data_IF_589959395889
#
_entry.id   IF_589959395889
#
_cell.length_a   1.000
_cell.length_b   1.000
_cell.length_c   1.000
_cell.angle_alpha   90.00
_cell.angle_beta   90.00
_cell.angle_gamma   90.00
#
_symmetry.space_group_name_H-M   'P 1'
#
loop_
_entity.id
_entity.type
_entity.pdbx_description
1 polymer ?
#
# COMPACT_ATOMS: atom_id res chain seq x y z
N UNK A 1 27.00 5.58 7.59
CA UNK A 1 25.53 5.58 6.63
C UNK A 1 24.78 6.37 7.08
N UNK A 2 23.90 6.14 7.73
CA UNK A 2 21.99 6.77 7.69
C UNK A 2 22.61 8.32 7.26
N UNK A 3 21.77 8.93 7.33
CA UNK A 3 20.14 8.53 6.55
C UNK A 3 20.69 8.04 5.07
N UNK A 4 20.50 6.80 4.61
CA UNK A 4 20.33 6.38 3.07
C UNK A 4 18.43 6.52 3.07
N UNK A 5 18.66 6.87 1.87
CA UNK A 5 17.06 6.51 1.25
C UNK A 5 16.78 5.63 0.38
N UNK A 6 15.97 4.58 0.15
CA UNK A 6 15.46 3.62 -0.55
C UNK A 6 15.60 3.78 -2.27
N UNK A 7 16.41 2.87 -2.91
CA UNK A 7 15.74 2.80 -4.57
C UNK A 7 14.26 2.88 -4.57
N UNK A 8 13.99 3.30 -5.88
CA UNK A 8 12.16 3.54 -5.98
C UNK A 8 12.18 2.69 -7.54
N UNK A 9 11.12 2.38 -7.31
CA UNK A 9 10.49 1.39 -8.64
C UNK A 9 9.24 2.55 -10.03
N UNK A 10 9.86 2.42 -11.05
CA UNK A 10 8.93 3.13 -12.22
C UNK A 10 7.60 1.54 -12.32
N UNK A 11 5.98 2.77 -12.29
CA UNK A 11 5.39 1.48 -13.03
C UNK A 11 5.52 0.81 -14.35
N UNK A 12 4.97 -0.15 -14.41
CA UNK A 12 5.11 -0.80 -15.94
C UNK A 12 3.53 -1.25 -15.95
N UNK A 13 3.20 -1.81 -17.45
CA UNK A 13 1.23 -2.41 -17.54
C UNK A 13 1.96 -3.73 -17.32
N UNK A 14 2.52 -4.51 -17.53
CA UNK A 14 2.99 -6.02 -17.03
C UNK A 14 4.46 -6.63 -16.77
N UNK A 15 4.51 -7.58 -16.66
CA UNK A 15 5.98 -8.03 -16.37
C UNK A 15 6.95 -7.75 -18.02
N UNK A 16 7.94 -7.50 -17.34
CA UNK A 16 8.64 -6.77 -18.20
C UNK A 16 9.80 -8.41 -19.09
N UNK A 17 10.13 -8.47 -20.16
CA UNK A 17 10.61 -9.82 -20.30
C UNK A 17 12.44 -9.96 -19.77
N UNK A 18 12.76 -10.87 -19.73
CA UNK A 18 14.19 -10.73 -18.78
C UNK A 18 15.56 -9.95 -19.55
N UNK A 19 15.13 -9.56 -21.07
CA UNK A 19 16.38 -8.77 -21.67
C UNK A 19 15.71 -7.61 -22.19
N UNK A 20 14.56 -7.29 -21.69
CA UNK A 20 14.01 -5.26 -21.61
C UNK A 20 15.11 -4.67 -21.41
N UNK A 21 16.43 -5.00 -20.45
CA UNK A 21 17.19 -4.15 -20.08
C UNK A 21 19.00 -4.65 -20.25
N UNK A 22 19.13 -3.91 -20.65
CA UNK A 22 20.49 -4.46 -20.45
C UNK A 22 21.71 -5.20 -19.79
N UNK A 23 21.62 -6.25 -19.95
CA UNK A 23 22.87 -6.97 -18.18
C UNK A 23 21.61 -8.25 -17.99
N UNK A 24 19.86 -7.70 -18.28
CA UNK A 24 18.87 -8.38 -17.85
C UNK A 24 18.23 -7.96 -16.61
N UNK A 25 17.19 -8.88 -15.79
CA UNK A 25 16.13 -8.53 -15.30
C UNK A 25 16.16 -9.84 -15.05
N UNK A 26 16.23 -9.71 -12.99
CA UNK A 26 15.85 -10.94 -12.38
C UNK A 26 13.90 -9.95 -11.63
N UNK A 27 13.70 -10.93 -11.33
CA UNK A 27 11.83 -10.65 -10.42
C UNK A 27 11.92 -11.15 -8.94
N UNK A 28 10.89 -10.14 -8.36
CA UNK A 28 11.13 -10.56 -7.03
C UNK A 28 9.18 -10.39 -6.56
N UNK A 29 9.03 -11.18 -5.46
CA UNK A 29 7.32 -10.86 -4.98
C UNK A 29 7.86 -8.99 -4.75
N UNK A 30 6.46 -8.73 -4.83
CA UNK A 30 6.62 -7.15 -4.18
C UNK A 30 6.10 -7.30 -2.98
N UNK A 31 6.57 -7.05 -1.80
CA UNK A 31 5.95 -7.48 -0.71
C UNK A 31 4.89 -6.13 0.05
N UNK A 32 4.02 -6.57 0.69
CA UNK A 32 3.34 -5.02 1.00
C UNK A 32 3.55 -4.82 2.50
N UNK A 33 3.99 -3.98 2.57
CA UNK A 33 4.61 -3.28 4.25
C UNK A 33 5.25 -2.39 4.65
N UNK A 34 5.86 -2.02 5.17
CA UNK A 34 7.08 -0.95 5.42
C UNK A 34 8.21 -0.90 5.36
N UNK A 35 8.75 -0.13 4.10
CA UNK A 35 10.12 -0.64 3.48
C UNK A 35 11.37 0.29 4.78
N UNK A 36 12.08 -0.44 4.75
CA UNK A 36 13.00 -0.47 5.82
C UNK A 36 14.45 -0.72 5.48
N UNK A 37 15.37 0.66 5.64
CA UNK A 37 16.94 0.60 5.57
C UNK A 37 16.84 0.10 7.30
N UNK A 38 17.66 -1.00 7.33
CA UNK A 38 18.06 -1.34 9.13
C UNK A 38 19.89 -1.54 8.81
N UNK A 39 20.42 -0.23 9.70
CA UNK A 39 21.89 -0.38 10.27
C UNK A 39 21.80 -1.18 11.07
N UNK A 40 23.11 -2.00 11.74
CA UNK A 40 23.42 -2.72 12.60
C UNK A 40 25.19 -2.39 12.33
N UNK A 41 25.27 -2.24 13.70
CA UNK A 41 26.71 -1.66 14.65
C UNK A 41 26.85 -2.03 15.62
N UNK A 42 27.30 -3.38 15.74
CA UNK A 42 27.31 -3.96 16.93
C UNK A 42 26.13 -4.70 17.45
N UNK A 43 25.92 -3.66 18.88
CA UNK A 43 24.10 -3.59 19.21
C UNK A 43 24.01 -2.60 18.90
N UNK A 44 23.99 -1.67 18.74
CA UNK A 44 23.07 -0.23 17.67
C UNK A 44 22.38 -1.03 16.42
N UNK A 45 21.22 -0.92 16.61
CA UNK A 45 20.03 -1.22 15.57
C UNK A 45 19.70 0.20 15.26
N UNK A 46 19.43 0.40 14.12
CA UNK A 46 18.66 1.73 13.77
C UNK A 46 18.20 0.89 12.18
N UNK A 47 16.12 1.10 12.17
CA UNK A 47 15.33 0.93 11.71
C UNK A 47 14.95 2.19 10.70
N UNK A 48 15.21 2.40 9.54
CA UNK A 48 15.21 3.76 8.74
C UNK A 48 13.87 3.56 7.58
N UNK A 49 12.26 4.19 7.97
CA UNK A 49 11.31 3.86 6.64
C UNK A 49 12.07 4.45 5.64
N UNK A 50 11.18 4.49 4.83
CA UNK A 50 11.30 5.15 3.45
C UNK A 50 11.45 6.66 3.46
N UNK A 51 10.80 6.99 4.01
CA UNK A 51 10.86 8.60 4.28
C UNK A 51 12.43 9.26 5.27
N UNK A 52 12.63 8.48 5.60
CA UNK A 52 14.21 8.19 6.78
C UNK A 52 13.81 8.39 7.61
N UNK A 53 12.65 8.25 8.15
CA UNK A 53 11.92 8.15 9.83
C UNK A 53 12.12 7.07 10.69
N UNK A 54 12.71 7.24 11.87
CA UNK A 54 13.15 5.64 12.32
C UNK A 54 11.69 5.34 12.74
N UNK A 55 11.89 3.63 12.44
CA UNK A 55 10.72 2.69 12.80
C UNK A 55 10.88 1.97 13.88
N UNK A 56 12.30 2.37 14.43
CA UNK A 56 13.07 1.58 15.36
C UNK A 56 12.33 1.22 17.00
N UNK A 57 11.59 2.07 17.60
CA UNK A 57 10.80 2.60 18.96
C UNK A 57 9.64 1.24 18.31
N UNK A 58 9.10 1.16 17.13
CA UNK A 58 7.95 0.64 16.74
C UNK A 58 8.28 -0.82 17.05
N UNK A 59 9.46 -1.39 16.36
CA UNK A 59 9.53 -2.91 16.64
C UNK A 59 10.47 -3.12 17.65
N UNK A 60 10.16 -3.37 18.47
CA UNK A 60 11.30 -4.24 19.14
C UNK A 60 11.84 -5.10 18.94
N UNK A 61 11.02 -6.47 18.66
CA UNK A 61 11.12 -7.87 18.36
C UNK A 61 11.71 -7.76 16.95
N UNK A 62 11.79 -7.06 16.20
CA UNK A 62 12.72 -6.87 14.91
C UNK A 62 14.25 -6.42 15.20
N UNK A 63 14.48 -5.05 16.37
CA UNK A 63 15.71 -4.88 17.01
C UNK A 63 16.66 -6.58 18.11
N UNK A 64 15.54 -6.91 18.26
CA UNK A 64 16.21 -8.21 18.78
C UNK A 64 16.50 -9.21 18.06
N UNK A 65 16.18 -9.15 16.70
CA UNK A 65 16.30 -10.38 16.00
C UNK A 65 17.26 -9.67 14.93
N UNK A 66 17.47 -8.71 14.64
CA UNK A 66 18.76 -7.93 13.50
C UNK A 66 19.93 -7.94 14.75
N UNK A 67 19.63 -8.14 15.77
CA UNK A 67 21.05 -8.58 16.60
C UNK A 67 21.50 -9.78 16.67
N UNK A 68 20.42 -10.80 16.58
CA UNK A 68 21.12 -12.02 16.41
C UNK A 68 21.27 -12.66 15.38
N UNK A 69 20.07 -12.69 14.24
CA UNK A 69 20.44 -13.18 13.04
C UNK A 69 21.59 -12.39 11.72
N UNK A 70 21.39 -11.04 11.98
CA UNK A 70 22.49 -10.00 10.86
C UNK A 70 23.99 -10.05 11.27
N UNK A 71 24.86 -9.90 10.14
CA UNK A 71 26.37 -9.90 10.49
C UNK A 71 26.32 -8.21 11.58
N UNK A 72 27.66 -8.35 12.13
CA UNK A 72 27.67 -7.33 13.20
C UNK A 72 27.64 -5.97 13.10
N UNK A 73 28.07 -5.51 11.48
CA UNK A 73 27.98 -4.60 11.16
C UNK A 73 27.55 -5.06 9.49
N UNK A 74 26.27 -4.48 9.36
CA UNK A 74 25.71 -4.15 8.06
C UNK A 74 24.52 -3.27 8.18
N UNK A 75 24.54 -2.78 6.63
CA UNK A 75 23.33 -2.36 6.28
C UNK A 75 22.13 -2.88 4.80
N UNK A 76 21.26 -2.96 5.58
CA UNK A 76 20.84 -3.97 4.43
C UNK A 76 19.22 -3.14 4.34
N UNK A 77 18.58 -3.63 3.03
CA UNK A 77 17.19 -3.13 2.24
C UNK A 77 16.24 -4.25 2.30
N UNK A 78 15.04 -3.53 3.25
CA UNK A 78 13.98 -4.98 2.78
C UNK A 78 12.88 -4.81 3.50
N UNK A 79 11.71 -5.28 3.35
CA UNK A 79 10.48 -4.58 3.83
C UNK A 79 9.90 -5.71 5.66
N UNK A 80 9.52 -4.55 6.23
CA UNK A 80 8.92 -5.33 7.45
C UNK A 80 7.34 -5.56 7.05
N UNK A 81 7.20 -6.71 7.05
CA UNK A 81 5.04 -6.91 6.97
C UNK A 81 4.82 -7.57 8.70
N UNK A 82 3.67 -8.01 8.79
CA UNK A 82 3.06 -9.01 9.29
C UNK A 82 2.10 -9.97 8.43
N UNK A 83 2.14 -11.25 9.43
CA UNK A 83 1.53 -12.24 8.95
C UNK A 83 0.21 -12.53 9.64
N UNK A 84 -1.08 -12.81 8.95
CA UNK A 84 -1.89 -13.22 9.88
C UNK A 84 -2.23 -14.23 9.25
N UNK A 85 -2.60 -15.56 9.24
CA UNK A 85 -2.90 -16.67 8.87
C UNK A 85 -1.67 -17.04 7.89
N UNK A 86 -2.39 -17.20 6.99
CA UNK A 86 -1.84 -17.58 5.64
C UNK A 86 -1.55 -16.35 4.82
N UNK A 87 -1.55 -15.28 4.87
CA UNK A 87 -1.60 -13.99 4.25
C UNK A 87 -0.57 -12.84 4.64
N UNK A 88 -0.64 -11.86 4.34
CA UNK A 88 0.07 -10.78 4.65
C UNK A 88 -0.63 -9.54 5.17
N UNK A 89 -0.72 -8.86 6.46
CA UNK A 89 -1.84 -8.23 7.10
C UNK A 89 -1.37 -6.90 7.38
N UNK A 90 -1.32 -5.67 6.69
CA UNK A 90 -0.66 -4.29 6.44
C UNK A 90 -1.68 -3.79 7.61
N UNK A 91 -3.03 -4.20 7.86
CA UNK A 91 -3.74 -3.66 8.75
C UNK A 91 -3.31 -3.20 9.99
N UNK A 92 -3.15 -4.91 10.63
CA UNK A 92 -2.04 -5.22 11.73
C UNK A 92 -1.08 -4.74 12.06
N UNK A 93 -0.28 -4.35 10.56
CA UNK A 93 1.22 -4.23 10.39
C UNK A 93 0.88 -2.12 10.74
N UNK A 94 0.34 -1.84 10.09
CA UNK A 94 -0.20 -0.14 10.42
C UNK A 94 -0.25 0.09 11.99
N UNK A 95 -0.81 -0.47 12.48
CA UNK A 95 -1.52 -0.29 14.11
C UNK A 95 -0.29 -0.16 15.16
N UNK A 96 1.12 -1.15 14.72
CA UNK A 96 2.11 -0.75 15.39
C UNK A 96 3.30 0.52 15.29
N UNK A 97 2.25 1.09 14.60
CA UNK A 97 2.63 2.91 14.77
C UNK A 97 1.95 3.48 15.89
N UNK A 98 2.53 3.37 16.83
CA UNK A 98 1.22 3.86 17.96
C UNK A 98 2.07 4.57 19.21
N UNK A 99 2.23 5.65 19.99
CA UNK A 99 2.57 7.06 20.44
C UNK A 99 2.62 6.19 21.58
N UNK A 100 1.66 5.48 22.47
CA UNK A 100 1.96 4.68 23.73
C UNK A 100 3.23 3.20 23.28
N UNK A 101 4.25 3.01 24.22
CA UNK A 101 5.35 1.80 24.19
C UNK A 101 4.51 0.96 24.65
N UNK A 102 3.35 0.80 25.47
CA UNK A 102 2.79 -0.05 26.47
C UNK A 102 2.17 -0.69 24.83
N UNK A 103 1.18 -0.62 24.26
CA UNK A 103 0.45 -0.78 23.29
C UNK A 103 1.61 -1.34 22.24
N UNK A 104 2.67 -0.85 21.67
CA UNK A 104 3.74 -1.54 21.07
C UNK A 104 4.33 -2.83 21.22
N UNK A 105 4.54 -2.79 22.79
CA UNK A 105 4.87 -4.08 22.84
C UNK A 105 3.76 -5.12 22.80
N UNK A 106 2.48 -4.82 23.55
CA UNK A 106 1.68 -5.85 23.83
C UNK A 106 1.37 -6.07 21.98
N UNK A 107 1.27 -5.80 20.92
CA UNK A 107 1.04 -5.56 19.33
C UNK A 107 2.26 -6.68 18.86
N UNK A 108 3.43 -6.51 19.29
CA UNK A 108 5.01 -6.62 18.95
C UNK A 108 4.61 -8.59 19.72
N UNK A 109 4.30 -9.16 20.43
CA UNK A 109 4.00 -10.10 21.28
C UNK A 109 2.77 -11.04 20.27
N UNK A 110 1.55 -10.45 19.80
CA UNK A 110 0.61 -10.34 19.28
C UNK A 110 0.80 -10.91 18.13
N UNK A 111 1.61 -9.86 17.39
CA UNK A 111 1.62 -10.01 15.89
C UNK A 111 2.73 -9.39 15.77
N UNK A 112 3.79 -10.52 15.55
CA UNK A 112 5.27 -10.14 15.69
C UNK A 112 5.32 -10.23 14.09
N UNK A 113 6.51 -8.75 13.94
CA UNK A 113 6.79 -8.33 12.82
C UNK A 113 7.55 -9.56 11.78
N UNK A 114 7.93 -9.25 10.46
CA UNK A 114 9.09 -10.34 9.69
C UNK A 114 9.88 -9.31 9.25
N UNK A 115 10.90 -9.15 8.73
CA UNK A 115 11.60 -8.61 7.60
C UNK A 115 12.37 -9.39 6.59
N UNK A 116 11.79 -9.15 5.56
CA UNK A 116 11.88 -9.71 4.25
C UNK A 116 13.00 -8.84 3.31
N UNK A 117 14.38 -9.34 3.59
CA UNK A 117 15.29 -8.67 2.79
C UNK A 117 15.26 -8.65 1.56
N UNK A 118 16.08 -8.11 0.52
CA UNK A 118 16.40 -8.24 -1.04
C UNK A 118 17.33 -7.10 -1.34
N UNK A 119 18.07 -6.42 -0.45
CA UNK A 119 19.30 -6.16 -1.11
C UNK A 119 20.12 -5.58 0.31
N UNK A 120 21.18 -5.72 -0.06
CA UNK A 120 22.84 -5.63 0.96
C UNK A 120 23.55 -4.21 0.50
N UNK A 121 23.54 -3.41 0.99
CA UNK A 121 24.35 -2.03 0.90
C UNK A 121 25.46 -1.80 1.48
N UNK A 122 25.84 -2.60 3.09
CA UNK A 122 27.17 -2.53 3.56
C UNK A 122 27.11 -3.82 4.51
N UNK A 123 28.48 -4.33 4.54
CA UNK A 123 28.98 -5.43 5.35
C UNK A 123 30.23 -4.91 5.98
N UNK A 124 30.60 -5.06 7.69
CA UNK A 124 31.88 -4.65 7.76
C UNK A 124 31.99 -3.28 7.39
N UNK A 125 33.25 -3.36 6.88
CA UNK A 125 33.98 -1.53 6.18
C UNK A 125 33.87 -1.74 4.97
N UNK A 126 33.26 -2.42 4.29
CA UNK A 126 32.62 -2.59 2.69
C UNK A 126 31.48 -1.87 2.38
N UNK A 127 31.45 -0.37 1.56
CA UNK A 127 30.42 -0.51 0.86
C UNK A 127 30.13 -0.88 -0.17
N UNK A 128 28.83 -1.41 -0.65
CA UNK A 128 28.48 -2.17 -1.77
C UNK A 128 27.39 -1.46 -2.59
N UNK A 129 27.22 0.02 -2.50
CA UNK A 129 26.07 0.50 -3.24
C UNK A 129 26.61 0.91 -4.64
N UNK A 130 27.93 0.87 -5.14
CA UNK A 130 28.51 1.33 -6.56
C UNK A 130 28.81 -0.19 -6.84
N UNK A 131 28.51 -1.32 -6.21
CA UNK A 131 28.33 -2.85 -7.28
C UNK A 131 27.39 -3.19 -7.94
N UNK A 132 27.01 -3.96 -8.45
CA UNK A 132 26.00 -4.29 -9.47
C UNK A 132 25.27 -5.18 -8.50
N UNK A 133 23.65 -5.49 -8.92
CA UNK A 133 23.07 -5.42 -7.87
C UNK A 133 23.21 -7.58 -7.68
N UNK A 134 23.75 -7.93 -8.88
CA UNK A 134 23.41 -9.23 -8.62
C UNK A 134 24.69 -9.59 -7.58
N UNK A 135 25.85 -9.11 -8.41
CA UNK A 135 26.87 -8.95 -6.40
C UNK A 135 25.95 -8.97 -5.45
N UNK A 136 25.48 -7.62 -4.98
CA UNK A 136 24.83 -7.55 -3.74
C UNK A 136 23.78 -8.71 -3.07
N UNK A 137 23.14 -9.08 -4.42
CA UNK A 137 22.33 -10.10 -3.50
C UNK A 137 23.05 -11.53 -3.52
N UNK A 138 24.24 -11.55 -4.49
CA UNK A 138 25.19 -12.97 -3.88
C UNK A 138 25.48 -12.73 -2.52
N UNK A 139 26.05 -11.74 -2.13
CA UNK A 139 26.80 -11.31 -1.12
C UNK A 139 25.96 -11.59 0.58
N UNK A 140 24.25 -10.89 -0.20
CA UNK A 140 23.27 -11.17 0.96
C UNK A 140 22.99 -12.28 1.46
N UNK A 141 22.72 -13.60 0.06
CA UNK A 141 22.46 -14.65 0.32
C UNK A 141 23.19 -15.27 1.26
N UNK A 142 24.83 -15.19 1.15
CA UNK A 142 25.84 -15.54 1.33
C UNK A 142 25.71 -15.22 2.98
N UNK A 143 25.45 -14.02 3.19
CA UNK A 143 25.29 -13.51 4.84
C UNK A 143 24.34 -13.77 5.33
N UNK A 144 23.04 -14.38 4.96
CA UNK A 144 21.88 -14.91 5.55
C UNK A 144 21.98 -16.78 5.73
N UNK A 145 23.07 -17.46 4.65
CA UNK A 145 23.07 -18.73 4.80
C UNK A 145 23.12 -19.19 5.80
N UNK A 146 21.75 -20.22 5.94
CA UNK A 146 21.12 -21.05 7.36
C UNK A 146 20.63 -20.27 8.52
N UNK A 147 19.97 -18.88 8.31
CA UNK A 147 19.28 -17.77 8.79
C UNK A 147 18.30 -18.65 8.81
N UNK A 148 17.51 -19.26 9.79
CA UNK A 148 15.68 -19.19 10.15
C UNK A 148 15.51 -18.20 11.11
N UNK A 149 13.55 -17.98 10.89
CA UNK A 149 12.86 -17.13 11.55
C UNK A 149 12.27 -15.94 10.74
N UNK A 150 12.40 -14.91 11.69
CA UNK A 150 11.38 -13.44 11.73
C UNK A 150 12.42 -12.79 10.56
N UNK A 151 13.81 -12.89 10.10
CA UNK A 151 14.45 -12.77 9.02
C UNK A 151 14.54 -13.27 8.12
N UNK A 152 14.69 -12.96 6.42
CA UNK A 152 14.38 -13.71 5.59
C UNK A 152 15.07 -13.05 4.12
N UNK A 153 15.20 -13.77 3.21
CA UNK A 153 15.85 -13.17 2.31
C UNK A 153 15.00 -13.50 0.78
N UNK A 154 14.10 -12.30 0.57
CA UNK A 154 12.95 -12.83 -0.63
C UNK A 154 13.29 -13.66 -1.92
N UNK A 155 12.69 -14.21 -2.38
CA UNK A 155 13.21 -15.32 -3.56
C UNK A 155 13.11 -14.54 -4.86
N UNK A 156 13.71 -15.36 -5.73
CA UNK A 156 14.12 -14.11 -6.97
C UNK A 156 14.22 -15.51 -8.35
N UNK A 157 13.52 -14.98 -8.89
CA UNK A 157 13.88 -15.82 -10.90
C UNK A 157 14.21 -14.69 -11.49
N UNK A 158 14.99 -15.62 -12.40
CA UNK A 158 15.13 -14.36 -13.90
C UNK A 158 14.24 -15.11 -14.91
N UNK A 159 13.21 -16.11 -14.99
CA UNK A 159 12.49 -16.54 -15.23
C UNK A 159 10.98 -15.67 -15.51
N UNK A 160 10.39 -14.86 -17.01
CA UNK A 160 9.68 -14.01 -17.05
C UNK A 160 8.70 -15.01 -16.80
N UNK A 161 8.47 -16.09 -17.28
CA UNK A 161 7.08 -16.78 -16.79
C UNK A 161 6.50 -17.45 -15.15
N UNK A 162 8.09 -17.74 -14.75
CA UNK A 162 7.57 -17.57 -13.05
C UNK A 162 6.91 -16.51 -12.82
N UNK A 163 7.77 -15.16 -13.09
CA UNK A 163 7.11 -14.20 -12.58
C UNK A 163 5.82 -13.62 -12.73
N UNK A 164 5.04 -13.82 -13.95
CA UNK A 164 3.90 -13.89 -14.43
C UNK A 164 2.81 -14.68 -13.39
N UNK A 165 3.26 -16.28 -13.04
CA UNK A 165 2.65 -16.95 -12.25
C UNK A 165 2.84 -16.16 -10.39
N UNK A 166 4.17 -15.52 -10.41
CA UNK A 166 3.70 -14.80 -8.97
C UNK A 166 3.04 -13.68 -9.25
N UNK A 167 3.03 -13.06 -10.29
CA UNK A 167 1.42 -11.74 -10.51
C UNK A 167 0.88 -12.42 -10.05
N UNK A 168 0.32 -13.62 -11.16
CA UNK A 168 -0.73 -14.26 -11.10
C UNK A 168 -1.64 -14.72 -9.81
N UNK A 169 -0.86 -15.01 -8.89
CA UNK A 169 -1.00 -16.31 -7.48
C UNK A 169 -0.67 -15.18 -6.51
N UNK A 170 0.20 -14.70 -6.12
CA UNK A 170 0.96 -14.14 -5.13
C UNK A 170 -0.02 -12.90 -4.32
N UNK A 171 -1.30 -12.66 -5.04
CA UNK A 171 -1.92 -11.15 -4.67
C UNK A 171 -3.18 -12.26 -3.53
N UNK A 172 -3.23 -13.33 -3.60
CA UNK A 172 -3.76 -14.39 -2.37
C UNK A 172 -3.03 -14.21 -1.37
N UNK A 173 -2.05 -14.06 -0.91
CA UNK A 173 -0.88 -14.15 -0.21
C UNK A 173 -0.50 -13.04 0.35
N UNK A 174 -1.41 -11.75 0.09
CA UNK A 174 -1.26 -10.39 0.03
C UNK A 174 -0.62 -9.75 -0.12
N UNK A 175 0.33 -10.01 -1.48
CA UNK A 175 1.56 -9.28 -2.03
C UNK A 175 0.75 -8.67 -3.18
N UNK A 176 1.58 -7.48 -3.39
CA UNK A 176 1.01 -5.92 -4.18
C UNK A 176 1.90 -6.55 -5.89
N UNK A 177 1.91 -7.63 -6.35
CA UNK A 177 2.44 -7.66 -7.88
C UNK A 177 4.16 -8.34 -7.71
N UNK A 178 5.01 -7.76 -8.50
CA UNK A 178 6.56 -8.07 -9.02
C UNK A 178 6.86 -6.88 -8.87
N UNK A 179 8.55 -6.82 -8.30
CA UNK A 179 9.43 -6.02 -8.86
C UNK A 179 10.50 -6.76 -9.77
N UNK A 180 10.47 -6.15 -10.76
CA UNK A 180 12.17 -5.99 -11.54
C UNK A 180 12.61 -5.47 -11.51
N UNK A 181 14.18 -5.77 -11.21
CA UNK A 181 15.37 -5.16 -10.77
C UNK A 181 16.75 -5.67 -12.28
N UNK A 182 16.94 -4.72 -12.60
CA UNK A 182 18.29 -4.94 -13.26
C UNK A 182 19.61 -5.32 -13.01
N UNK A 183 20.03 -6.25 -13.38
CA UNK A 183 21.15 -7.04 -12.50
C UNK A 183 22.54 -6.54 -12.27
N UNK A 184 22.44 -5.43 -13.50
CA UNK A 184 23.79 -4.72 -13.69
C UNK A 184 23.52 -3.17 -12.97
N UNK A 185 22.51 -3.06 -12.32
CA UNK A 185 22.24 -1.81 -11.48
C UNK A 185 23.10 -1.52 -10.31
N UNK A 186 23.88 -0.40 -10.17
CA UNK A 186 24.05 0.07 -9.35
C UNK A 186 23.15 0.79 -7.66
N UNK A 187 23.33 0.66 -6.44
CA UNK A 187 22.23 1.56 -5.57
C UNK A 187 22.21 3.30 -5.84
N UNK A 188 20.98 3.56 -6.39
CA UNK A 188 20.66 4.85 -6.57
C UNK A 188 19.50 5.41 -5.53
N UNK A 189 20.04 5.85 -4.33
CA UNK A 189 19.15 6.70 -3.62
C UNK A 189 18.05 7.32 -4.08
N UNK A 190 16.86 7.41 -4.17
CA UNK A 190 15.83 8.03 -4.63
C UNK A 190 15.12 7.53 -6.35
N UNK A 191 16.81 6.81 -6.96
CA UNK A 191 16.79 6.37 -8.23
C UNK A 191 15.65 5.58 -8.39
N UNK A 192 14.75 5.79 -9.74
CA UNK A 192 13.52 5.16 -10.20
C UNK A 192 13.73 4.22 -11.21
N UNK A 193 15.10 3.06 -10.27
CA UNK A 193 16.12 2.34 -11.78
C UNK A 193 14.93 0.76 -11.86
N UNK A 194 14.45 0.58 -10.74
CA UNK A 194 13.57 -0.96 -10.49
C UNK A 194 12.48 -0.63 -11.42
N UNK A 195 12.14 -1.83 -11.54
CA UNK A 195 10.14 -1.43 -12.45
C UNK A 195 9.53 -2.36 -11.52
N UNK A 196 8.10 -1.99 -11.51
CA UNK A 196 7.32 -2.77 -10.67
C UNK A 196 5.82 -2.68 -11.22
N UNK A 197 5.39 -4.19 -11.44
CA UNK A 197 4.10 -4.40 -12.14
C UNK A 197 3.39 -4.52 -10.88
N UNK A 198 1.35 -3.81 -10.81
CA UNK A 198 0.52 -3.71 -10.20
C UNK A 198 -0.41 -4.08 -10.66
N UNK A 199 -1.24 -5.33 -10.17
CA UNK A 199 -2.74 -5.36 -10.26
C UNK A 199 -3.42 -3.88 -10.32
N UNK A 200 -4.20 -3.76 -11.61
CA UNK A 200 -4.89 -2.21 -11.87
C UNK A 200 -6.42 -3.14 -11.84
N UNK A 201 -7.02 -2.76 -10.75
CA UNK A 201 -8.59 -3.39 -11.31
C UNK A 201 -9.35 -1.94 -11.27
N UNK A 202 -10.57 -1.70 -11.47
CA UNK A 202 -11.92 -1.17 -11.97
C UNK A 202 -12.83 -1.36 -11.23
N UNK A 203 -13.59 -0.50 -10.77
CA UNK A 203 -14.71 -0.77 -10.09
C UNK A 203 -15.92 0.52 -10.66
N UNK A 204 -17.26 0.08 -11.12
CA UNK A 204 -17.94 1.20 -11.10
C UNK A 204 -18.50 1.76 -9.50
N UNK A 205 -18.13 2.80 -9.09
CA UNK A 205 -18.54 3.56 -8.16
C UNK A 205 -19.59 4.57 -7.91
N UNK A 206 -20.53 4.71 -7.09
CA UNK A 206 -21.59 6.19 -6.87
C UNK A 206 -20.95 7.29 -6.34
N UNK A 207 -20.90 7.94 -6.70
CA UNK A 207 -20.26 9.61 -6.41
C UNK A 207 -21.31 9.96 -5.68
N UNK A 208 -21.59 10.11 -4.38
CA UNK A 208 -22.46 10.78 -3.30
C UNK A 208 -22.49 11.68 -2.90
N UNK A 209 -21.12 12.74 -2.64
CA UNK A 209 -20.45 13.67 -1.44
C UNK A 209 -19.06 14.15 -2.96
N UNK A 210 -18.94 15.29 -2.07
CA UNK A 210 -17.33 15.99 -2.24
C UNK A 210 -16.92 16.86 -1.47
N UNK A 211 -15.45 16.33 -0.95
CA UNK A 211 -15.03 17.56 -0.50
C UNK A 211 -14.16 18.69 -1.50
N UNK A 212 -14.32 20.05 -0.59
CA UNK A 212 -13.31 21.51 -1.32
C UNK A 212 -12.27 21.08 -1.13
N UNK A 213 -10.95 21.68 -2.00
CA UNK A 213 -9.27 21.60 -2.05
C UNK A 213 -9.35 22.63 -1.04
N UNK A 214 -8.00 22.45 -0.33
CA UNK A 214 -7.66 23.16 0.95
C UNK A 214 -7.33 24.55 0.31
N UNK A 215 -7.33 25.08 -0.95
CA UNK A 215 -7.18 25.96 -1.61
C UNK A 215 -8.07 26.94 -2.41
N UNK A 216 -9.11 25.87 -2.16
CA UNK A 216 -10.69 26.55 -2.50
C UNK A 216 -10.96 27.68 -1.67
N UNK A 217 -11.81 28.59 -2.70
CA UNK A 217 -12.03 29.63 -2.00
C UNK A 217 -13.50 30.35 -2.30
N UNK A 218 -14.61 30.99 -1.58
CA UNK A 218 -16.44 31.03 -2.20
C UNK A 218 -15.50 31.58 -3.56
N UNK A 219 -15.21 32.28 -4.00
CA UNK A 219 -15.04 33.03 -4.98
C UNK A 219 -14.50 32.00 -6.16
N UNK A 220 -13.93 30.56 -6.20
CA UNK A 220 -13.14 30.31 -6.87
C UNK A 220 -13.11 28.31 -6.31
N UNK A 221 -14.17 27.92 -5.85
CA UNK A 221 -14.45 26.87 -5.69
C UNK A 221 -13.59 25.41 -6.15
N UNK A 222 -12.96 24.36 -6.10
CA UNK A 222 -12.13 24.17 -6.38
C UNK A 222 -12.58 22.32 -5.64
N UNK A 223 -13.15 21.34 -6.30
CA UNK A 223 -12.74 20.12 -5.94
C UNK A 223 -11.41 19.54 -5.11
N UNK A 224 -12.03 19.03 -4.09
CA UNK A 224 -10.60 18.34 -3.60
C UNK A 224 -10.20 17.02 -3.67
N UNK A 225 -11.73 16.05 -3.09
CA UNK A 225 -11.76 14.21 -3.44
C UNK A 225 -13.28 14.55 -3.69
N UNK A 226 -13.89 13.39 -4.89
CA UNK A 226 -15.17 12.56 -4.73
C UNK A 226 -14.79 11.88 -3.54
N UNK A 227 -16.26 11.54 -2.93
CA UNK A 227 -16.59 10.64 -2.05
C UNK A 227 -17.39 9.48 -3.21
N UNK A 228 -16.69 8.36 -2.41
CA UNK A 228 -17.48 6.91 -3.32
C UNK A 228 -18.08 6.14 -2.59
N UNK A 229 -19.44 5.33 -3.38
CA UNK A 229 -19.64 4.63 -1.99
C UNK A 229 -20.03 3.22 -3.05
N UNK A 230 -20.43 2.29 -2.49
CA UNK A 230 -21.22 0.94 -3.30
C UNK A 230 -22.07 0.43 -2.32
N UNK A 231 -22.81 -0.14 -2.88
CA UNK A 231 -24.46 -0.84 -2.32
C UNK A 231 -24.11 -2.12 -1.56
N UNK A 232 -23.94 -1.87 -0.25
CA UNK A 232 -24.42 -3.46 0.15
C UNK A 232 -25.36 -4.45 0.04
N UNK A 233 -25.27 -5.35 0.41
CA UNK A 233 -26.43 -6.55 0.45
C UNK A 233 -27.82 -5.69 1.09
N UNK A 234 -27.68 -5.54 2.24
CA UNK A 234 -28.96 -4.14 2.21
C UNK A 234 -29.29 -3.16 1.65
N UNK A 235 -29.27 -2.85 0.70
CA UNK A 235 -28.96 -1.64 0.00
C UNK A 235 -28.84 -0.20 0.31
N UNK A 236 -27.94 -0.26 1.74
CA UNK A 236 -26.96 0.52 2.67
C UNK A 236 -26.22 1.21 1.54
N UNK A 237 -25.90 2.72 1.21
CA UNK A 237 -24.99 2.99 0.23
C UNK A 237 -23.14 3.11 1.36
N UNK A 238 -22.66 2.07 1.24
CA UNK A 238 -21.21 2.14 1.90
C UNK A 238 -20.50 3.20 1.90
N UNK A 239 -19.73 3.89 2.33
CA UNK A 239 -18.95 4.93 1.86
C UNK A 239 -17.12 4.15 1.88
N UNK A 240 -16.68 3.51 0.63
CA UNK A 240 -15.61 3.07 0.43
C UNK A 240 -14.69 3.73 -0.22
N UNK A 241 -14.49 5.19 -0.58
CA UNK A 241 -13.19 5.92 -0.50
C UNK A 241 -13.51 6.98 -1.22
N UNK A 242 -12.18 7.52 -1.52
CA UNK A 242 -12.22 8.98 -2.11
C UNK A 242 -11.28 8.80 -3.51
N UNK A 243 -11.72 9.34 -4.77
CA UNK A 243 -10.53 10.18 -5.94
C UNK A 243 -10.42 11.28 -5.85
N UNK A 244 -8.90 11.70 -5.65
CA UNK A 244 -8.42 13.32 -5.71
C UNK A 244 -7.99 13.60 -6.59
N UNK A 245 -6.74 12.87 -7.21
CA UNK A 245 -5.89 12.89 -8.39
C UNK A 245 -6.43 14.03 -9.13
N UNK A 246 -6.47 14.84 -9.40
CA UNK A 246 -7.60 16.20 -10.29
C UNK A 246 -6.56 17.11 -10.75
N UNK A 247 -6.03 17.20 -11.74
CA UNK A 247 -5.31 18.77 -12.30
C UNK A 247 -6.58 19.85 -11.78
N UNK A 248 -5.51 20.93 -11.49
CA UNK A 248 -6.38 22.19 -10.98
C UNK A 248 -7.86 22.13 -12.32
N UNK A 249 -7.59 22.84 -13.25
CA UNK A 249 -8.47 22.71 -14.88
C UNK A 249 -9.65 21.62 -14.09
N UNK A 250 -9.32 20.40 -14.23
CA UNK A 250 -10.16 19.97 -13.97
C UNK A 250 -10.96 19.47 -12.50
N UNK A 251 -10.79 20.03 -11.90
CA UNK A 251 -11.29 20.68 -10.19
C UNK A 251 -12.39 21.48 -10.53
N UNK A 252 -12.22 22.58 -11.18
CA UNK A 252 -13.23 23.43 -11.50
C UNK A 252 -14.63 22.83 -12.08
N UNK A 253 -13.96 22.23 -13.06
CA UNK A 253 -15.21 21.33 -14.68
C UNK A 253 -15.59 20.36 -13.30
N UNK A 254 -15.16 19.78 -12.30
CA UNK A 254 -16.16 18.79 -11.60
C UNK A 254 -16.70 19.77 -10.41
N UNK A 255 -16.55 20.94 -9.85
CA UNK A 255 -17.35 21.54 -9.47
C UNK A 255 -19.03 21.83 -10.48
N UNK A 256 -18.50 22.43 -11.30
CA UNK A 256 -19.46 23.02 -12.28
C UNK A 256 -20.73 21.30 -13.01
N UNK A 257 -19.98 20.81 -13.22
CA UNK A 257 -20.72 19.20 -13.55
C UNK A 257 -21.63 18.92 -12.88
N UNK A 258 -21.17 18.58 -11.04
CA UNK A 258 -21.56 18.27 -9.97
C UNK A 258 -22.56 19.46 -9.29
N UNK A 259 -22.48 20.39 -9.53
CA UNK A 259 -23.74 21.42 -9.52
C UNK A 259 -24.78 21.24 -9.30
N UNK A 260 -25.56 20.35 -10.45
CA UNK A 260 -26.73 20.21 -10.23
C UNK A 260 -27.39 19.19 -9.00
N UNK A 261 -26.31 18.41 -8.62
CA UNK A 261 -26.47 17.13 -7.95
C UNK A 261 -26.33 17.31 -6.69
N UNK A 262 -26.17 18.57 -6.13
CA UNK A 262 -25.97 19.25 -4.73
C UNK A 262 -27.15 19.00 -4.13
N UNK A 263 -27.15 17.73 -2.69
CA UNK A 263 -28.07 17.52 -2.23
C UNK A 263 -28.89 18.93 -1.48
N UNK A 264 -30.03 19.07 -1.39
CA UNK A 264 -30.57 20.03 -0.35
C UNK A 264 -31.45 19.62 0.81
N UNK A 265 -31.72 20.40 1.28
CA UNK A 265 -32.21 20.00 2.97
C UNK A 265 -33.32 18.87 3.08
N UNK A 266 -34.66 18.82 2.09
CA UNK A 266 -35.35 18.08 1.23
C UNK A 266 -34.76 16.84 0.90
N UNK A 267 -33.82 16.15 0.80
CA UNK A 267 -33.25 15.10 0.00
C UNK A 267 -33.21 14.51 1.21
N UNK A 268 -33.34 13.29 1.33
CA UNK A 268 -32.59 11.71 2.15
C UNK A 268 -31.26 11.47 1.77
N UNK A 269 -30.47 11.83 2.21
CA UNK A 269 -29.00 11.48 1.80
C UNK A 269 -28.79 10.74 2.67
N UNK A 270 -28.28 9.56 1.95
CA UNK A 270 -27.67 8.11 2.78
C UNK A 270 -26.35 8.36 3.81
N UNK A 271 -26.13 9.15 3.37
CA UNK A 271 -24.64 9.87 5.01
C UNK A 271 -25.38 10.96 5.58
N UNK A 272 -26.37 11.07 5.79
CA UNK A 272 -26.48 12.34 6.41
C UNK A 272 -26.53 12.15 8.05
N UNK A 273 -26.14 10.92 8.39
CA UNK A 273 -25.75 10.65 10.03
C UNK A 273 -24.31 10.56 9.72
N UNK A 274 -23.65 11.15 9.01
CA UNK A 274 -22.17 10.66 8.92
C UNK A 274 -21.12 11.03 10.26
N UNK A 275 -22.35 12.17 11.02
CA UNK A 275 -21.45 12.86 11.81
C UNK A 275 -22.16 12.19 13.66
N UNK A 276 -23.21 11.52 13.62
CA UNK A 276 -23.38 10.02 14.43
C UNK A 276 -21.78 8.96 14.56
N UNK A 277 -21.77 8.96 15.74
CA UNK A 277 -20.86 7.90 16.15
C UNK A 277 -21.28 6.28 16.17
N UNK A 278 -22.63 6.03 16.72
CA UNK A 278 -23.70 5.37 16.31
C UNK A 278 -23.86 4.58 15.23
N UNK A 279 -24.35 5.54 14.25
CA UNK A 279 -24.15 5.57 12.06
C UNK A 279 -22.80 5.06 12.08
N UNK A 280 -21.54 5.20 12.23
CA UNK A 280 -20.01 5.11 12.07
C UNK A 280 -20.10 3.44 12.66
N UNK A 281 -20.75 3.19 13.50
CA UNK A 281 -20.53 1.96 14.34
C UNK A 281 -20.95 0.98 13.49
N UNK A 282 -22.31 1.38 12.88
CA UNK A 282 -23.48 0.33 12.03
C UNK A 282 -23.04 0.27 10.59
N UNK A 283 -22.89 1.27 10.06
CA UNK A 283 -22.03 1.19 8.83
C UNK A 283 -21.10 2.19 8.46
N UNK A 284 -20.22 2.05 6.74
CA UNK A 284 -19.16 2.87 6.53
C UNK A 284 -19.88 4.13 6.03
N UNK A 285 -19.70 5.41 6.48
CA UNK A 285 -19.83 6.80 6.29
C UNK A 285 -18.69 7.41 5.96
N UNK A 286 -18.62 8.87 5.70
CA UNK A 286 -17.69 9.52 5.42
C UNK A 286 -17.23 10.20 6.99
N UNK A 287 -16.34 10.30 7.67
CA UNK A 287 -15.66 10.58 8.23
C UNK A 287 -15.24 10.20 9.43
N UNK A 288 -15.38 8.99 9.31
CA UNK A 288 -14.82 8.08 10.44
C UNK A 288 -13.29 8.58 10.54
N UNK A 289 -13.22 8.80 12.15
CA UNK A 289 -11.83 9.20 12.76
C UNK A 289 -11.20 8.10 12.55
N UNK A 290 -10.03 8.62 12.10
CA UNK A 290 -8.85 7.69 11.78
C UNK A 290 -7.19 8.25 12.08
N UNK A 291 -6.57 7.32 12.73
CA UNK A 291 -5.12 7.77 13.45
C UNK A 291 -4.52 8.93 12.24
N UNK A 292 -4.82 8.73 11.09
CA UNK A 292 -3.95 9.63 10.14
C UNK A 292 -5.04 10.84 9.71
N UNK A 293 -6.05 10.98 10.25
CA UNK A 293 -7.09 12.16 9.82
C UNK A 293 -7.05 13.42 11.09
N UNK A 294 -6.08 12.80 11.94
CA UNK A 294 -6.33 13.99 13.27
C UNK A 294 -7.25 14.73 13.27
N UNK A 295 -7.25 15.96 13.51
CA UNK A 295 -7.79 17.35 13.50
C UNK A 295 -8.08 17.68 12.27
N UNK A 296 -8.54 16.87 10.84
CA UNK A 296 -8.68 17.50 10.07
C UNK A 296 -10.32 17.75 9.96
N UNK A 297 -10.47 18.50 8.96
CA UNK A 297 -12.28 18.75 8.57
C UNK A 297 -12.66 18.02 7.55
N UNK A 298 -13.70 16.54 8.21
CA UNK A 298 -14.15 15.66 7.36
C UNK A 298 -15.21 15.92 6.70
N UNK A 299 -16.13 17.12 7.04
CA UNK A 299 -17.05 17.69 6.50
C UNK A 299 -16.65 17.51 4.39
N UNK A 300 -18.15 17.37 4.04
CA UNK A 300 -18.23 17.08 2.63
C UNK A 300 -20.00 18.07 2.33
N UNK A 301 -19.81 18.25 0.62
CA UNK A 301 -20.80 18.60 0.29
C UNK A 301 -21.49 17.59 -0.21
N UNK A 302 -23.08 17.14 0.37
CA UNK A 302 -23.71 15.99 -0.09
C UNK A 302 -24.19 16.09 -1.45
N UNK A 303 -24.25 15.24 -2.49
CA UNK A 303 -24.56 15.31 -3.77
C UNK A 303 -25.87 13.88 -3.47
N UNK A 304 -26.61 14.30 -4.42
CA UNK A 304 -27.86 12.91 -5.18
C UNK A 304 -27.11 11.92 -5.36
N UNK A 305 -26.92 10.60 -5.26
CA UNK A 305 -26.14 10.01 -5.55
C UNK A 305 -27.01 8.84 -6.71
N UNK A 306 -26.39 9.56 -7.38
CA UNK A 306 -27.20 9.78 -9.11
C UNK A 306 -26.31 9.58 -9.85
N UNK A 307 -25.06 9.66 -9.76
CA UNK A 307 -24.22 9.49 -10.98
C UNK A 307 -22.62 8.35 -10.27
N UNK A 308 -22.42 7.53 -11.39
CA UNK A 308 -21.31 6.72 -11.22
C UNK A 308 -20.33 7.13 -11.77
N UNK A 309 -19.65 6.50 -11.29
CA UNK A 309 -18.02 7.00 -11.74
C UNK A 309 -17.04 5.27 -12.00
N UNK A 310 -16.98 5.37 -13.21
CA UNK A 310 -15.73 4.16 -13.18
C UNK A 310 -14.11 4.46 -12.51
N UNK A 311 -13.92 4.07 -11.58
CA UNK A 311 -12.42 4.15 -10.95
C UNK A 311 -11.50 3.29 -10.88
N UNK A 312 -10.29 3.54 -11.37
CA UNK A 312 -9.13 2.40 -11.04
C UNK A 312 -8.70 2.21 -9.12
N UNK A 313 -8.27 1.04 -8.68
CA UNK A 313 -8.19 0.64 -7.29
C UNK A 313 -7.05 -0.14 -7.43
N UNK A 314 -6.51 -0.17 -6.35
CA UNK A 314 -5.21 -1.25 -6.18
C UNK A 314 -5.35 -2.40 -5.11
N UNK A 315 -6.10 -2.02 -3.86
CA UNK A 315 -6.44 -3.16 -3.08
C UNK A 315 -7.53 -2.75 -2.20
N UNK A 316 -8.85 -3.77 -1.76
CA UNK A 316 -9.34 -3.02 -0.79
C UNK A 316 -8.87 -3.60 0.48
N UNK A 317 -9.36 -3.15 1.64
CA UNK A 317 -9.16 -3.37 3.16
C UNK A 317 -10.77 -3.58 3.41
N UNK A 318 -10.61 -4.82 4.35
CA UNK A 318 -11.41 -5.48 4.86
C UNK A 318 -12.34 -6.44 3.91
N UNK A 319 -13.05 -7.25 4.26
CA UNK A 319 -13.88 -7.99 3.21
C UNK A 319 -15.43 -7.55 3.44
N UNK A 320 -15.86 -8.03 2.24
CA UNK A 320 -17.53 -8.53 2.14
C UNK A 320 -17.90 -6.41 1.99
N UNK A 321 -19.55 -6.36 2.31
CA UNK A 321 -19.71 -5.34 2.15
C UNK A 321 -19.71 -4.40 3.04
N UNK A 322 -18.18 -4.67 3.97
CA UNK A 322 -17.11 -3.62 4.91
C UNK A 322 -16.36 -3.23 4.24
N UNK A 323 -16.03 -3.78 3.25
CA UNK A 323 -14.68 -3.57 2.16
C UNK A 323 -14.70 -1.67 2.12
N UNK A 324 -13.48 -1.74 1.94
CA UNK A 324 -13.10 0.03 0.99
C UNK A 324 -11.93 -0.40 0.45
N UNK A 325 -11.80 0.86 -0.55
CA UNK A 325 -10.41 0.73 -1.12
C UNK A 325 -9.12 1.53 0.05
N UNK A 326 -8.15 0.58 0.27
CA UNK A 326 -6.87 1.50 0.85
C UNK A 326 -6.42 2.55 0.52
N UNK A 327 -6.47 2.74 -0.90
CA UNK A 327 -5.75 3.78 -0.86
C UNK A 327 -6.27 4.86 -2.31
N UNK A 328 -6.14 6.09 -2.12
CA UNK A 328 -6.78 6.77 -3.14
C UNK A 328 -7.29 6.49 -4.44
N UNK A 329 -8.24 6.08 -4.95
CA UNK A 329 -8.95 5.79 -6.14
C UNK A 329 -8.47 6.55 -7.43
N UNK A 330 -8.78 6.19 -8.39
CA UNK A 330 -7.99 7.38 -9.48
C UNK A 330 -9.36 7.04 -10.47
N UNK A 331 -10.15 8.36 -10.49
CA UNK A 331 -11.17 8.33 -11.45
C UNK A 331 -10.74 8.35 -12.63
N UNK A 332 -11.22 7.33 -13.69
CA UNK A 332 -11.27 7.15 -15.18
C UNK A 332 -12.17 7.89 -16.15
N UNK A 333 -13.41 7.73 -15.90
CA UNK A 333 -14.45 8.18 -16.83
C UNK A 333 -16.13 7.90 -15.72
N UNK A 334 -16.92 9.14 -16.40
CA UNK A 334 -18.14 9.03 -15.77
C UNK A 334 -18.79 7.72 -16.67
N UNK A 335 -19.82 7.20 -15.89
CA UNK A 335 -20.64 5.65 -16.49
C UNK A 335 -22.09 6.02 -16.75
N UNK A 336 -22.55 6.99 -17.26
CA UNK A 336 -23.63 7.53 -17.68
C UNK A 336 -24.67 6.11 -18.02
N UNK A 337 -24.25 5.05 -18.36
CA UNK A 337 -24.90 3.97 -18.69
C UNK A 337 -25.14 2.98 -17.83
N UNK A 338 -24.47 3.23 -16.18
CA UNK A 338 -24.79 2.33 -15.43
C UNK A 338 -25.82 3.16 -14.30
N UNK A 339 -26.77 2.39 -13.54
CA UNK A 339 -27.89 2.64 -12.74
C UNK A 339 -26.84 2.64 -11.44
N UNK A 340 -27.03 3.81 -10.83
CA UNK A 340 -26.25 3.51 -9.23
C UNK A 340 -26.63 2.48 -8.13
N UNK A 341 -27.99 1.92 -8.23
CA UNK A 341 -28.37 1.05 -7.19
C UNK A 341 -27.51 -0.36 -7.84
N UNK A 342 -26.97 -0.41 -9.04
CA UNK A 342 -26.03 -1.56 -9.64
C UNK A 342 -24.49 -1.61 -9.40
N UNK A 343 -23.92 -0.76 -9.03
CA UNK A 343 -22.92 -0.73 -8.00
C UNK A 343 -22.51 -1.28 -6.47
N UNK A 344 -22.62 -2.53 -6.59
CA UNK A 344 -21.96 -3.19 -5.82
C UNK A 344 -21.03 -3.99 -5.18
N UNK A 345 -20.74 -4.27 -4.35
CA UNK A 345 -19.48 -5.09 -3.52
C UNK A 345 -19.19 -6.28 -4.89
N UNK A 346 -20.35 -6.87 -5.30
CA UNK A 346 -20.06 -8.25 -5.90
C UNK A 346 -19.63 -8.03 -7.33
N UNK A 347 -19.17 -6.64 -8.05
CA UNK A 347 -18.13 -6.56 -8.97
C UNK A 347 -16.56 -6.50 -8.83
N UNK A 348 -16.62 -6.60 -7.35
CA UNK A 348 -14.65 -6.02 -7.18
C UNK A 348 -14.49 -8.05 -7.31
N UNK A 349 -13.24 -7.76 -7.92
CA UNK A 349 -13.05 -8.59 -7.93
C UNK A 349 -12.55 -9.76 -6.41
N UNK A 350 -12.66 -11.00 -6.01
CA UNK A 350 -12.43 -11.71 -5.13
C UNK A 350 -11.30 -12.51 -5.48
N UNK A 351 -9.92 -11.95 -5.33
CA UNK A 351 -8.57 -12.69 -5.23
C UNK A 351 -8.61 -14.35 -4.46
N UNK A 352 -7.93 -15.20 -5.63
CA UNK A 352 -8.21 -16.80 -4.60
C UNK A 352 -6.81 -16.53 -3.72
N UNK A 353 -7.40 -17.27 -2.87
CA UNK A 353 -6.56 -17.50 -1.57
C UNK A 353 -5.08 -18.40 -2.28
N UNK A 354 -4.02 -17.39 -1.19
CA UNK A 354 -2.86 -18.43 -1.76
C UNK A 354 -1.94 -18.45 -0.72
N UNK A 355 -1.45 -19.62 -0.39
CA UNK A 355 -0.33 -19.63 1.23
C UNK A 355 0.72 -18.94 0.91
N UNK A 356 0.88 -18.00 2.29
CA UNK A 356 2.46 -17.10 2.14
C UNK A 356 3.55 -18.12 2.55
N UNK A 357 3.31 -19.52 3.30
CA UNK A 357 4.28 -20.14 3.21
C UNK A 357 5.17 -20.97 2.18
N UNK A 358 4.20 -20.99 1.26
CA UNK A 358 4.91 -20.70 -0.29
C UNK A 358 5.71 -19.91 -0.85
N UNK A 359 5.37 -18.32 -0.28
CA UNK A 359 6.16 -17.27 -0.88
C UNK A 359 7.56 -17.49 -0.69
N UNK A 360 7.41 -17.12 0.98
CA UNK A 360 8.29 -17.11 1.72
C UNK A 360 9.38 -18.10 1.93
N UNK A 361 9.27 -19.46 0.86
CA UNK A 361 9.59 -20.50 0.68
C UNK A 361 10.41 -21.48 1.47
N UNK A 362 10.43 -22.71 1.52
CA UNK A 362 11.34 -23.47 1.87
C UNK A 362 12.51 -22.88 0.89
N UNK A 363 13.92 -22.16 1.09
CA UNK A 363 14.79 -22.02 1.23
C UNK A 363 15.81 -23.42 0.53
#
# INVERSE_FOLDING_TARGET
MPPVRPMLAKSVKGVPAADAVEGGLVYEPKWDGFRAIVFRDGDEVEIASRSTKSLTRYFPEMVAAVRELLPERCVVDGEIVVVNGDRLDFDLLSQRIHPAASRVTLLAEQWPARLVLFDLLAIDDEDLTEQPFSARRERLVAALDGVDGPVSVTRVTDDTAVAEEWFDSFEGAGLDGVVAKPLTSTYAPNGRVMLKVKHARTADVVVAGYRLHKTSTPDRPLLGSLLLGLYADDGRLQHVGVAASFTEQRREELIEELAPLVATPDDEHPWSAWQDEEAQASGRLPGGQSRWTGTKDLSFVPLRPERVAEVGYEHMEGDGDGGRFRHTARFKRWRDDREPESCTYEQLEEVARYDLADVLGAG
#
